data_IF_847971919485
#
_entry.id   IF_847971919485
#
_cell.length_a   1.000
_cell.length_b   1.000
_cell.length_c   1.000
_cell.angle_alpha   90.00
_cell.angle_beta   90.00
_cell.angle_gamma   90.00
#
_symmetry.space_group_name_H-M   'P 1'
#
loop_
_entity.id
_entity.type
_entity.pdbx_description
1 polymer ?
#
# COMPACT_ATOMS: atom_id res chain seq x y z
N UNK A 1 -7.27 2.77 -9.40
CA UNK A 1 -8.41 3.00 -9.60
C UNK A 1 -9.21 4.46 -8.79
N UNK A 2 -9.94 4.56 -8.99
CA UNK A 2 -10.59 6.12 -8.66
C UNK A 2 -11.30 6.32 -6.89
N UNK A 3 -11.56 7.31 -7.03
CA UNK A 3 -12.00 7.27 -5.81
C UNK A 3 -13.67 6.74 -5.51
N UNK A 4 -14.00 6.50 -6.28
CA UNK A 4 -15.42 5.76 -6.97
C UNK A 4 -15.24 4.10 -6.76
N UNK A 5 -14.12 3.54 -6.91
CA UNK A 5 -13.66 2.43 -6.59
C UNK A 5 -13.79 1.77 -5.39
N UNK A 6 -13.30 2.91 -4.43
CA UNK A 6 -12.86 2.72 -2.83
C UNK A 6 -14.62 3.00 -2.29
N UNK A 7 -15.30 3.81 -2.75
CA UNK A 7 -16.66 4.32 -2.39
C UNK A 7 -17.61 2.48 -2.68
N UNK A 8 -17.32 1.98 -3.62
CA UNK A 8 -18.22 0.72 -3.55
C UNK A 8 -17.28 -0.34 -3.16
N UNK A 9 -16.12 -0.42 -2.66
CA UNK A 9 -15.36 -1.48 -1.89
C UNK A 9 -16.24 -1.48 -0.65
N UNK A 10 -16.58 -0.12 -0.19
CA UNK A 10 -16.76 0.15 0.97
C UNK A 10 -18.57 -0.07 1.44
N UNK A 11 -19.19 0.01 0.03
CA UNK A 11 -20.63 -0.11 -0.36
C UNK A 11 -20.70 -2.13 0.07
N UNK A 12 -19.88 -2.62 -0.61
CA UNK A 12 -19.84 -4.22 -0.81
C UNK A 12 -19.50 -4.59 0.45
N UNK A 13 -19.03 -3.99 1.68
CA UNK A 13 -18.54 -4.31 2.91
C UNK A 13 -17.44 -4.68 3.18
N UNK A 14 -16.12 -4.38 2.51
CA UNK A 14 -15.13 -4.09 2.69
C UNK A 14 -14.72 -3.08 3.96
N UNK A 15 -13.80 -4.06 4.88
CA UNK A 15 -13.19 -2.49 6.01
C UNK A 15 -11.81 -2.21 5.97
N UNK A 16 -11.35 -2.57 4.83
CA UNK A 16 -9.17 -2.50 5.03
C UNK A 16 -9.30 -2.70 3.76
N UNK A 17 -8.06 -1.93 2.88
CA UNK A 17 -7.18 -1.80 2.05
C UNK A 17 -5.85 -2.17 2.41
N UNK A 18 -4.98 -2.60 1.54
CA UNK A 18 -3.49 -3.14 1.95
C UNK A 18 -3.15 -2.61 0.94
N UNK A 19 -2.51 -1.24 1.09
CA UNK A 19 -1.16 -0.78 0.03
C UNK A 19 -0.24 -0.96 -0.03
N UNK A 20 0.19 -1.47 -1.38
CA UNK A 20 1.57 -1.64 -1.35
C UNK A 20 2.37 -0.30 -1.91
N UNK A 21 4.01 0.07 -0.85
CA UNK A 21 4.17 1.51 -0.80
C UNK A 21 5.43 1.15 -1.74
N UNK A 22 6.46 0.20 -1.30
CA UNK A 22 7.82 -0.05 -2.14
C UNK A 22 7.94 -1.73 -2.43
N UNK A 23 8.71 -1.93 -3.12
CA UNK A 23 9.48 -3.09 -3.75
C UNK A 23 10.94 -2.90 -4.14
N UNK A 24 11.61 -3.84 -2.81
CA UNK A 24 12.95 -4.21 -3.03
C UNK A 24 13.80 -2.49 -2.79
N UNK A 25 14.43 -2.12 -3.26
CA UNK A 25 15.17 -0.63 -3.12
C UNK A 25 15.13 0.05 -4.01
N UNK A 26 14.11 0.09 -5.75
CA UNK A 26 14.49 0.64 -6.40
C UNK A 26 12.59 0.65 -7.18
N UNK A 27 11.98 0.05 -6.23
CA UNK A 27 10.39 0.75 -6.46
C UNK A 27 9.55 0.96 -5.61
N UNK A 28 9.37 2.13 -5.81
CA UNK A 28 8.07 2.98 -4.86
C UNK A 28 7.03 3.21 -6.09
N UNK A 29 5.85 2.64 -5.22
CA UNK A 29 4.45 2.98 -6.26
C UNK A 29 4.21 4.21 -5.84
N UNK A 30 4.06 4.82 -7.48
CA UNK A 30 3.97 5.83 -7.33
C UNK A 30 2.06 6.46 -7.34
N UNK A 31 0.99 5.72 -6.87
CA UNK A 31 0.12 5.40 -6.48
C UNK A 31 -0.59 5.08 -4.67
N UNK A 32 0.61 5.24 -4.35
CA UNK A 32 0.11 4.18 -3.26
C UNK A 32 -0.03 5.65 -2.47
N UNK A 33 0.10 6.91 -2.64
CA UNK A 33 0.09 8.10 -1.75
C UNK A 33 -1.88 8.27 -2.35
N UNK A 34 -1.85 8.02 -3.13
CA UNK A 34 -3.82 8.43 -3.97
C UNK A 34 -4.20 7.80 -3.64
N UNK A 35 -3.78 6.08 -3.55
CA UNK A 35 -4.73 4.91 -2.95
C UNK A 35 -4.93 5.23 -1.73
N UNK A 36 -3.90 5.24 -0.72
CA UNK A 36 -4.34 5.76 0.55
C UNK A 36 -5.61 6.42 0.93
N UNK A 37 -5.22 7.76 -0.02
CA UNK A 37 -6.37 9.31 0.30
C UNK A 37 -7.58 8.54 -0.44
N UNK A 38 -7.47 7.76 -0.77
CA UNK A 38 -9.01 7.37 -1.81
C UNK A 38 -9.72 6.43 -0.34
N UNK A 39 -8.75 5.10 -0.34
CA UNK A 39 -9.19 4.86 0.51
C UNK A 39 -9.85 5.28 2.27
N UNK A 40 -8.74 6.19 2.72
CA UNK A 40 -9.34 7.21 3.85
C UNK A 40 -10.56 8.00 3.51
N UNK A 41 -10.74 8.81 2.60
CA UNK A 41 -11.97 9.20 2.06
C UNK A 41 -13.44 7.91 2.11
N UNK A 42 -13.34 7.34 1.54
CA UNK A 42 -13.84 6.30 1.44
C UNK A 42 -14.50 5.93 3.21
N UNK A 43 -13.65 5.98 4.47
CA UNK A 43 -13.72 5.49 5.40
C UNK A 43 -13.51 3.80 5.65
N UNK A 44 -12.63 3.39 4.68
CA UNK A 44 -11.79 2.55 5.21
C UNK A 44 -10.44 2.53 5.91
N UNK A 45 -10.24 1.07 6.77
CA UNK A 45 -9.18 1.15 7.10
C UNK A 45 -7.67 1.15 6.55
N UNK A 46 -7.05 1.56 6.96
CA UNK A 46 -5.80 1.36 5.50
C UNK A 46 -4.74 0.73 6.64
N UNK A 47 -4.14 -0.54 5.67
CA UNK A 47 -2.74 -0.84 5.97
C UNK A 47 -1.69 -1.27 4.85
N UNK A 48 -0.44 -1.19 4.99
CA UNK A 48 0.56 -0.61 3.88
C UNK A 48 1.34 -2.17 4.31
N UNK A 49 2.39 -2.56 2.81
CA UNK A 49 2.82 -3.54 2.93
C UNK A 49 4.44 -3.20 1.80
N UNK A 50 5.79 -3.70 2.27
CA UNK A 50 6.69 -3.75 1.26
C UNK A 50 7.34 -5.06 0.28
N UNK A 51 7.76 -5.32 -0.65
CA UNK A 51 7.67 -6.23 -1.06
C UNK A 51 9.23 -6.38 -1.44
N UNK A 52 9.67 -7.82 -0.25
CA UNK A 52 11.07 -7.96 -0.01
C UNK A 52 11.63 -8.39 -1.34
N UNK A 53 12.49 -8.51 -1.36
CA UNK A 53 13.77 -8.89 -2.05
C UNK A 53 15.23 -9.59 -1.70
N UNK A 54 15.37 -9.08 -0.35
CA UNK A 54 16.46 -9.72 0.46
C UNK A 54 16.59 -11.23 0.57
N UNK A 55 17.96 -11.63 0.48
CA UNK A 55 17.89 -12.74 0.97
C UNK A 55 18.71 -12.84 1.77
N UNK A 56 19.39 -11.99 2.63
CA UNK A 56 20.34 -11.92 3.85
C UNK A 56 19.86 -10.75 4.79
N UNK A 57 20.61 -11.00 5.84
CA UNK A 57 20.38 -9.72 6.98
C UNK A 57 20.78 -8.12 6.39
N UNK A 58 21.61 -8.01 5.84
CA UNK A 58 22.37 -7.05 5.66
C UNK A 58 21.51 -6.26 4.38
N UNK A 59 21.11 -7.15 4.02
CA UNK A 59 19.78 -6.75 2.59
C UNK A 59 18.51 -6.29 3.12
N UNK A 60 17.68 -7.06 4.20
CA UNK A 60 16.70 -6.92 5.01
C UNK A 60 16.83 -5.44 5.43
N UNK A 61 17.79 -5.18 6.40
CA UNK A 61 18.09 -3.52 6.74
C UNK A 61 18.14 -2.67 6.14
N UNK A 62 18.68 -2.70 4.45
CA UNK A 62 18.48 -1.89 3.65
C UNK A 62 17.72 -1.83 2.98
N UNK A 63 16.55 -2.89 2.71
CA UNK A 63 15.42 -2.28 2.39
C UNK A 63 14.38 -1.90 3.37
N UNK A 64 14.40 -2.23 4.67
CA UNK A 64 13.73 -1.67 5.46
C UNK A 64 14.02 -0.21 5.69
N UNK A 65 15.37 0.13 5.60
CA UNK A 65 15.40 2.22 5.38
C UNK A 65 15.10 2.74 4.66
N UNK A 66 14.61 2.36 3.21
CA UNK A 66 13.97 2.08 2.02
C UNK A 66 12.95 3.07 1.77
#
# INVERSE_FOLDING_TARGET
MTQNDYNELKSLGVTTVIVKISEGTTYANPDASQQIKFAQNAGLKVAVYHYIHFSNQSGAVSEANH
#
